data_IF_045604356503
#
_entry.id   IF_045604356503
#
_cell.length_a   1.000
_cell.length_b   1.000
_cell.length_c   1.000
_cell.angle_alpha   90.00
_cell.angle_beta   90.00
_cell.angle_gamma   90.00
#
_symmetry.space_group_name_H-M   'P 1'
#
loop_
_entity.id
_entity.type
_entity.pdbx_description
1 polymer ?
#
# COMPACT_ATOMS: atom_id res chain seq x y z
N UNK A 1 7.95 -17.01 -29.37
CA UNK A 1 7.21 -17.53 -28.42
C UNK A 1 7.79 -17.32 -26.86
N UNK A 2 7.10 -16.03 -26.07
CA UNK A 2 7.56 -15.90 -24.52
C UNK A 2 6.77 -16.45 -23.82
N UNK A 3 7.50 -17.16 -23.06
CA UNK A 3 7.12 -18.22 -22.57
C UNK A 3 6.71 -17.29 -20.91
N UNK A 4 5.21 -17.81 -20.73
CA UNK A 4 4.28 -17.79 -19.75
C UNK A 4 5.19 -18.07 -18.25
N UNK A 5 5.77 -16.84 -17.99
CA UNK A 5 5.78 -16.91 -16.42
C UNK A 5 4.74 -17.58 -15.87
N UNK A 6 4.18 -18.51 -14.95
CA UNK A 6 3.51 -18.49 -13.91
C UNK A 6 4.18 -17.98 -13.17
N UNK A 7 3.86 -16.43 -12.39
CA UNK A 7 4.39 -15.94 -11.44
C UNK A 7 4.75 -16.35 -10.47
N UNK A 8 5.57 -17.12 -10.07
CA UNK A 8 5.77 -17.71 -8.78
C UNK A 8 5.58 -16.22 -7.74
N UNK A 9 5.14 -15.90 -6.44
CA UNK A 9 5.24 -14.74 -5.66
C UNK A 9 6.97 -14.73 -5.24
N UNK A 10 6.96 -13.82 -5.52
CA UNK A 10 8.36 -13.26 -5.18
C UNK A 10 8.53 -13.21 -4.09
N UNK A 11 7.96 -13.00 -2.95
CA UNK A 11 7.69 -13.09 -1.67
C UNK A 11 6.44 -12.72 -0.88
N UNK A 12 6.55 -12.48 0.38
CA UNK A 12 5.34 -11.97 0.87
C UNK A 12 5.73 -11.22 1.41
N UNK A 13 4.58 -9.84 1.04
CA UNK A 13 4.51 -7.76 1.81
C UNK A 13 4.14 -8.81 3.04
N UNK A 14 4.28 -7.73 3.89
CA UNK A 14 4.07 -7.58 5.24
C UNK A 14 4.12 -6.19 6.27
N UNK A 15 2.79 -5.62 6.37
CA UNK A 15 2.34 -4.61 6.43
C UNK A 15 3.10 -4.28 8.02
N UNK A 16 4.03 -3.05 8.26
CA UNK A 16 4.54 -2.74 9.83
C UNK A 16 3.57 -2.28 10.85
N UNK A 17 2.35 -2.10 10.53
CA UNK A 17 1.70 -1.86 10.90
C UNK A 17 0.04 -2.58 11.74
N UNK A 18 -0.03 -3.20 11.12
CA UNK A 18 -1.28 -3.80 11.28
C UNK A 18 -1.33 -5.50 10.56
N UNK A 19 -0.03 -5.54 10.55
CA UNK A 19 0.65 -7.33 10.21
C UNK A 19 0.07 -7.92 9.05
N UNK A 20 -0.81 -6.84 8.07
CA UNK A 20 -1.61 -7.85 6.90
C UNK A 20 -0.57 -8.40 5.94
N UNK A 21 -0.24 -9.77 5.29
CA UNK A 21 0.65 -10.43 4.25
C UNK A 21 -0.38 -10.51 3.25
N UNK A 22 0.37 -10.55 2.53
CA UNK A 22 -0.33 -10.77 1.10
C UNK A 22 1.37 -11.29 0.08
N UNK A 23 0.93 -12.51 -0.75
CA UNK A 23 2.04 -12.52 -1.63
C UNK A 23 1.77 -11.25 -2.81
N UNK A 24 3.39 -10.99 -3.24
CA UNK A 24 3.63 -10.12 -4.40
C UNK A 24 4.40 -10.87 -5.30
N UNK A 25 3.72 -10.50 -6.42
CA UNK A 25 4.26 -10.70 -7.98
C UNK A 25 5.61 -9.52 -8.74
N UNK A 26 5.45 -8.38 -8.29
CA UNK A 26 6.04 -7.23 -8.51
C UNK A 26 6.34 -6.26 -7.67
N UNK A 27 7.38 -5.59 -7.86
CA UNK A 27 7.90 -4.32 -7.18
C UNK A 27 8.29 -3.36 -8.17
N UNK A 28 7.82 -2.18 -7.85
CA UNK A 28 8.11 -1.37 -8.87
C UNK A 28 7.06 0.02 -9.22
N UNK A 29 7.09 0.70 -10.11
CA UNK A 29 6.06 1.44 -10.22
C UNK A 29 5.43 1.22 -11.60
N UNK A 30 5.98 0.43 -12.57
CA UNK A 30 5.61 0.06 -13.60
C UNK A 30 5.35 -1.42 -13.98
N UNK A 31 4.20 -1.55 -13.43
CA UNK A 31 3.81 -3.34 -13.48
C UNK A 31 3.26 -3.54 -14.69
N UNK A 32 3.94 -5.25 -14.92
CA UNK A 32 3.87 -5.69 -16.14
C UNK A 32 2.54 -5.83 -16.68
N UNK A 33 2.40 -5.92 -17.98
CA UNK A 33 1.08 -6.03 -18.67
C UNK A 33 0.44 -5.25 -18.82
N UNK A 34 0.50 -4.01 -17.86
CA UNK A 34 -0.35 -2.50 -18.10
C UNK A 34 -0.02 -2.02 -19.35
N UNK A 35 -0.44 -1.74 -20.93
CA UNK A 35 -0.27 -1.16 -21.29
C UNK A 35 -0.19 0.64 -21.29
N UNK A 36 0.01 1.02 -20.09
CA UNK A 36 -0.87 2.72 -19.83
C UNK A 36 -0.84 2.92 -18.57
N UNK A 37 -0.16 2.09 -17.45
CA UNK A 37 -0.29 2.78 -16.40
C UNK A 37 0.95 3.05 -15.42
N UNK A 38 1.11 3.96 -14.83
CA UNK A 38 2.53 4.06 -14.57
C UNK A 38 2.17 4.57 -13.41
N UNK A 39 2.37 3.82 -11.93
CA UNK A 39 2.52 3.77 -10.53
C UNK A 39 3.45 5.33 -10.18
N UNK A 40 2.66 5.99 -9.35
CA UNK A 40 3.54 7.98 -9.06
C UNK A 40 4.54 6.98 -7.48
N UNK A 41 4.24 5.75 -6.84
CA UNK A 41 5.37 5.52 -6.04
C UNK A 41 5.80 3.99 -6.64
N UNK A 42 7.26 3.57 -5.92
CA UNK A 42 7.41 2.18 -6.04
C UNK A 42 6.74 1.70 -5.04
N UNK A 43 5.63 0.38 -5.56
CA UNK A 43 4.76 -0.52 -4.95
C UNK A 43 5.02 -1.56 -4.83
N UNK A 44 4.29 -3.02 -4.13
CA UNK A 44 4.67 -4.00 -3.73
C UNK A 44 3.19 -4.44 -4.63
N UNK A 45 2.88 -5.29 -5.60
CA UNK A 45 2.13 -5.45 -6.32
C UNK A 45 1.97 -6.98 -6.66
N UNK A 46 0.63 -7.43 -6.81
CA UNK A 46 -0.08 -8.54 -7.43
C UNK A 46 -0.73 -8.19 -8.24
N UNK A 47 -0.61 -9.75 -9.07
CA UNK A 47 -1.48 -9.78 -9.48
C UNK A 47 -3.11 -10.04 -8.98
N UNK A 48 -4.39 -9.46 -9.77
CA UNK A 48 -5.48 -9.55 -9.00
C UNK A 48 -6.44 -10.33 -9.27
N UNK A 49 -6.43 -11.37 -7.78
CA UNK A 49 -7.21 -12.78 -8.02
C UNK A 49 -8.54 -12.30 -8.05
N UNK A 50 -9.11 -11.42 -8.02
CA UNK A 50 -10.80 -11.21 -8.39
C UNK A 50 -11.11 -11.04 -9.92
N UNK A 51 -9.95 -11.56 -10.88
CA UNK A 51 -9.94 -11.52 -12.43
C UNK A 51 -9.67 -11.72 -13.11
N UNK A 52 -9.95 -13.21 -14.14
CA UNK A 52 -9.57 -13.68 -14.37
C UNK A 52 -8.42 -13.56 -15.74
N UNK A 53 -7.88 -12.28 -16.39
CA UNK A 53 -7.49 -11.52 -16.57
C UNK A 53 -5.55 -11.64 -16.40
N UNK A 54 -4.59 -11.23 -16.93
CA UNK A 54 -3.72 -11.26 -16.87
C UNK A 54 -3.01 -10.09 -16.70
N UNK A 55 -3.93 -9.15 -16.85
CA UNK A 55 -3.74 -7.37 -17.23
C UNK A 55 -4.14 -6.72 -16.16
N UNK A 56 -4.93 -7.36 -15.12
CA UNK A 56 -4.90 -6.57 -14.03
C UNK A 56 -4.12 -6.86 -12.34
N UNK A 57 -3.89 -5.55 -11.56
CA UNK A 57 -3.01 -5.72 -10.69
C UNK A 57 -3.62 -5.26 -9.62
N UNK A 58 -3.30 -5.36 -7.86
CA UNK A 58 -3.85 -5.09 -6.90
C UNK A 58 -2.66 -4.45 -6.75
N UNK A 59 -2.34 -3.17 -5.99
CA UNK A 59 -1.46 -3.07 -5.13
C UNK A 59 -1.81 -2.84 -3.63
N UNK A 60 -0.69 -3.32 -3.17
CA UNK A 60 -0.60 -3.90 -1.86
C UNK A 60 -0.26 -3.08 -0.72
N UNK A 61 1.07 -2.00 -0.92
CA UNK A 61 1.27 -0.93 -0.34
C UNK A 61 3.08 -1.04 -0.64
N UNK A 62 3.18 0.71 -0.31
CA UNK A 62 4.69 0.83 -0.37
C UNK A 62 5.47 0.96 0.68
N UNK A 63 6.64 1.68 0.95
CA UNK A 63 7.54 1.67 1.70
C UNK A 63 7.02 3.83 2.39
N UNK A 64 7.26 3.89 4.02
CA UNK A 64 6.99 5.23 4.15
C UNK A 64 8.52 5.92 3.37
N UNK A 65 7.81 6.98 2.80
CA UNK A 65 9.38 8.31 2.37
C UNK A 65 9.55 8.83 3.60
N UNK A 66 9.10 8.70 5.12
CA UNK A 66 10.16 8.79 6.59
C UNK A 66 11.23 7.91 6.92
N UNK A 67 10.17 7.19 7.34
CA UNK A 67 10.68 6.13 8.00
C UNK A 67 11.43 4.51 6.98
N UNK A 68 11.15 4.52 6.01
CA UNK A 68 11.03 3.26 4.80
C UNK A 68 10.48 1.95 5.49
N UNK A 69 9.53 2.31 6.48
CA UNK A 69 8.70 0.84 7.23
C UNK A 69 7.55 0.57 6.14
N UNK A 70 7.22 -0.55 5.81
CA UNK A 70 6.78 -1.50 4.79
C UNK A 70 5.39 -1.02 5.37
N UNK A 71 4.12 -0.14 4.53
CA UNK A 71 2.78 0.10 5.12
C UNK A 71 2.15 -0.24 3.94
N UNK A 72 0.79 -1.09 4.34
CA UNK A 72 -0.33 -1.53 3.23
C UNK A 72 -0.98 -0.26 2.49
N UNK A 73 -2.28 0.05 2.14
CA UNK A 73 -2.43 1.03 1.27
C UNK A 73 -4.11 1.19 2.43
N UNK A 74 -4.08 0.28 3.31
CA UNK A 74 -4.86 0.50 4.29
C UNK A 74 -5.13 1.82 4.99
N UNK A 75 -6.24 2.83 5.16
CA UNK A 75 -6.06 3.86 5.31
C UNK A 75 -5.69 4.27 7.01
N UNK A 76 -6.02 3.45 8.02
CA UNK A 76 -5.50 2.32 8.90
C UNK A 76 -3.87 2.59 8.99
N UNK A 77 -2.81 2.39 7.99
CA UNK A 77 -1.93 2.02 8.02
C UNK A 77 -0.83 3.81 7.40
N UNK A 78 -1.40 4.01 6.50
CA UNK A 78 -0.74 5.00 5.37
C UNK A 78 -2.10 5.99 4.63
N UNK A 79 -1.20 6.83 4.13
CA UNK A 79 -1.68 8.49 3.49
C UNK A 79 -0.85 8.33 2.28
N UNK A 80 -1.55 8.60 1.12
CA UNK A 80 -0.73 8.65 0.19
C UNK A 80 -1.23 10.07 -0.55
N UNK A 81 -0.32 11.12 -0.51
CA UNK A 81 -0.44 12.75 -1.32
C UNK A 81 0.56 12.93 -2.25
N UNK A 82 1.44 13.39 -2.37
CA UNK A 82 2.85 13.02 -3.25
C UNK A 82 3.35 11.70 -3.01
N UNK A 83 3.90 11.37 -1.79
CA UNK A 83 4.32 9.99 -1.93
C UNK A 83 3.74 9.04 -0.51
N UNK A 84 4.02 8.09 0.10
CA UNK A 84 3.54 7.22 0.76
C UNK A 84 4.09 7.30 2.36
N UNK A 85 3.30 7.90 3.19
CA UNK A 85 3.79 8.13 4.67
C UNK A 85 2.78 6.88 5.23
N UNK A 86 3.33 6.52 6.35
CA UNK A 86 3.26 5.90 7.47
C UNK A 86 2.12 6.54 8.14
N UNK A 87 0.65 6.05 9.12
CA UNK A 87 0.09 7.22 9.42
C UNK A 87 0.90 7.40 11.08
N UNK A 88 1.71 7.17 11.50
CA UNK A 88 2.83 7.55 12.62
C UNK A 88 3.53 8.62 12.38
N UNK A 89 4.09 8.66 11.17
CA UNK A 89 4.62 9.59 10.49
C UNK A 89 3.93 10.94 10.27
N UNK A 90 3.22 10.67 9.71
CA UNK A 90 2.08 11.84 9.26
C UNK A 90 1.62 12.33 10.29
N UNK A 91 1.47 12.07 11.83
CA UNK A 91 0.84 12.40 12.60
C UNK A 91 2.18 13.07 13.14
N UNK A 92 3.32 13.09 13.60
CA UNK A 92 4.48 13.50 14.17
C UNK A 92 5.06 14.80 12.81
N UNK A 93 4.57 14.46 11.56
CA UNK A 93 5.20 15.56 10.78
C UNK A 93 3.95 16.46 10.66
N UNK A 94 2.36 16.81 11.07
CA UNK A 94 1.06 16.79 10.53
C UNK A 94 1.24 18.49 10.28
N UNK A 95 2.14 19.05 11.01
CA UNK A 95 1.96 21.10 10.21
C UNK A 95 2.74 20.95 9.62
N UNK A 96 3.25 20.04 8.33
CA UNK A 96 3.95 20.16 7.34
C UNK A 96 3.10 19.94 5.69
N UNK A 97 2.24 19.25 6.21
CA UNK A 97 1.07 19.25 5.44
C UNK A 97 -0.06 19.90 4.91
N UNK A 98 -0.70 19.84 3.92
CA UNK A 98 -1.44 20.91 3.36
C UNK A 98 -2.86 20.85 4.64
N UNK A 99 -3.21 21.93 4.74
CA UNK A 99 -4.13 21.92 5.62
C UNK A 99 -5.52 20.94 5.53
N UNK A 100 -5.77 20.74 4.06
CA UNK A 100 -6.68 19.71 3.66
C UNK A 100 -6.43 18.49 4.11
N UNK A 101 -5.30 18.28 4.27
CA UNK A 101 -4.76 16.63 4.85
C UNK A 101 -4.65 16.59 6.46
N UNK A 102 -4.18 18.17 6.90
CA UNK A 102 -4.79 17.41 8.47
C UNK A 102 -6.18 18.12 8.63
N UNK A 103 -6.91 18.40 7.87
CA UNK A 103 -8.77 17.90 8.46
C UNK A 103 -9.05 16.73 8.36
N UNK A 104 -8.56 16.09 7.04
CA UNK A 104 -8.79 14.46 6.62
C UNK A 104 -8.25 13.81 7.43
N UNK A 105 -7.16 13.54 8.75
CA UNK A 105 -6.35 12.90 9.39
C UNK A 105 -7.47 13.02 10.89
N UNK A 106 -7.64 14.25 11.26
CA UNK A 106 -8.61 15.03 12.32
C UNK A 106 -9.88 14.52 12.02
N UNK A 107 -10.36 14.51 11.31
CA UNK A 107 -11.63 13.24 10.58
C UNK A 107 -11.56 12.07 11.18
N UNK A 108 -10.48 11.50 10.52
CA UNK A 108 -10.25 9.91 10.60
C UNK A 108 -9.96 9.20 12.54
N UNK A 109 -9.59 10.37 13.15
CA UNK A 109 -9.37 10.07 14.41
C UNK A 109 -10.78 9.85 15.58
N UNK A 110 -11.94 9.72 14.81
CA UNK A 110 -13.15 8.89 14.90
C UNK A 110 -13.02 7.82 15.92
N UNK A 111 -13.81 7.61 17.01
CA UNK A 111 -13.79 6.02 17.76
C UNK A 111 -13.18 4.77 17.54
N UNK A 112 -11.67 4.60 17.86
CA UNK A 112 -11.09 3.53 17.53
C UNK A 112 -11.83 2.19 18.30
N UNK A 113 -12.31 1.29 17.19
CA UNK A 113 -12.97 0.18 17.56
C UNK A 113 -12.14 -0.68 18.38
N UNK A 114 -12.65 -0.83 19.74
CA UNK A 114 -11.86 -1.82 20.70
C UNK A 114 -11.64 -3.20 19.33
N UNK A 115 -10.31 -3.40 19.79
CA UNK A 115 -9.38 -4.53 18.92
C UNK A 115 -10.30 -5.84 19.48
N UNK A 116 -10.66 -6.49 19.00
CA UNK A 116 -11.24 -7.73 18.95
C UNK A 116 -10.50 -8.62 19.79
N UNK A 117 -10.29 -8.80 21.07
CA UNK A 117 -10.03 -9.76 21.77
C UNK A 117 -9.89 -11.50 21.03
N UNK A 118 -8.76 -12.23 20.67
CA UNK A 118 -8.90 -13.55 20.82
C UNK A 118 -9.86 -14.33 21.62
N UNK A 119 -10.22 -15.57 21.04
CA UNK A 119 -11.31 -16.16 22.17
C UNK A 119 -10.54 -16.77 23.31
#
# INVERSE_FOLDING_TARGET
MASEAECCPLGVFKCQLCSVTAPYSYVGQKPPNTQAVVLLEESYVMKDPFTSGTDRFLVLGSRCSLCSRLVCVGPECSLFYSRRFCLPCVQDNISAFPREIQQDVEKRKGPKRPSSQPC
#
